data_IF_192321837558
#
_entry.id   IF_192321837558
#
_cell.length_a   1.000
_cell.length_b   1.000
_cell.length_c   1.000
_cell.angle_alpha   90.00
_cell.angle_beta   90.00
_cell.angle_gamma   90.00
#
_symmetry.space_group_name_H-M   'P 1'
#
loop_
_entity.id
_entity.type
_entity.pdbx_description
1 polymer ?
#
# COMPACT_ATOMS: atom_id res chain seq x y z
N UNK A 1 7.13 10.82 -23.69
CA UNK A 1 8.01 9.60 -24.44
C UNK A 1 7.48 8.54 -23.62
N UNK A 2 7.71 8.54 -21.75
CA UNK A 2 7.89 7.04 -21.30
C UNK A 2 6.44 6.64 -21.01
N UNK A 3 5.21 7.51 -21.43
CA UNK A 3 3.66 7.38 -20.81
C UNK A 3 3.38 6.66 -22.41
N UNK A 4 3.86 7.31 -22.97
CA UNK A 4 3.52 6.52 -24.33
C UNK A 4 4.02 5.06 -25.33
N UNK A 5 5.25 5.42 -24.80
CA UNK A 5 5.24 3.67 -24.67
C UNK A 5 4.59 2.76 -24.02
N UNK A 6 4.48 3.17 -22.50
CA UNK A 6 3.96 2.21 -21.93
C UNK A 6 2.47 1.76 -22.19
N UNK A 7 1.78 2.78 -22.94
CA UNK A 7 -0.24 2.61 -23.52
C UNK A 7 0.14 2.13 -24.78
N UNK A 8 1.29 2.34 -25.52
CA UNK A 8 1.38 1.53 -26.75
C UNK A 8 1.58 0.49 -26.26
N UNK A 9 2.35 -0.19 -25.38
CA UNK A 9 2.88 -2.07 -25.34
C UNK A 9 1.96 -2.24 -24.47
N UNK A 10 0.49 -1.90 -23.39
CA UNK A 10 -0.05 -2.46 -22.77
C UNK A 10 -1.19 -2.60 -23.88
N UNK A 11 -1.62 -1.50 -25.07
CA UNK A 11 -2.26 -1.58 -25.85
C UNK A 11 -2.08 -2.88 -26.58
N UNK A 12 -0.50 -3.10 -27.33
CA UNK A 12 0.02 -4.31 -27.70
C UNK A 12 -0.56 -6.12 -27.42
N UNK A 13 -0.23 -5.61 -26.01
CA UNK A 13 -0.29 -6.69 -25.37
C UNK A 13 -1.85 -7.23 -25.27
N UNK A 14 -2.88 -5.97 -24.94
CA UNK A 14 -4.21 -6.75 -24.48
C UNK A 14 -5.25 -7.12 -26.08
N UNK A 15 -4.09 -6.63 -27.23
CA UNK A 15 -4.58 -7.50 -28.60
C UNK A 15 -3.99 -8.62 -28.59
N UNK A 16 -3.24 -9.15 -28.48
CA UNK A 16 -2.38 -9.99 -28.16
C UNK A 16 -3.71 -11.27 -27.42
N UNK A 17 -3.70 -10.87 -26.34
CA UNK A 17 -4.63 -11.15 -25.48
C UNK A 17 -6.47 -11.83 -26.10
N UNK A 18 -6.96 -10.72 -26.45
CA UNK A 18 -8.07 -10.52 -27.42
C UNK A 18 -8.03 -11.37 -28.71
N UNK A 19 -7.36 -11.33 -29.35
CA UNK A 19 -6.92 -12.15 -30.42
C UNK A 19 -6.61 -13.50 -30.48
N UNK A 20 -5.94 -13.63 -29.25
CA UNK A 20 -5.83 -15.12 -29.02
C UNK A 20 -6.75 -15.90 -27.94
N UNK A 21 -7.50 -15.16 -27.25
CA UNK A 21 -8.36 -15.68 -26.31
C UNK A 21 -9.46 -16.89 -26.41
N UNK A 22 -9.86 -16.83 -27.85
CA UNK A 22 -11.18 -17.92 -28.24
C UNK A 22 -10.09 -18.48 -29.10
N UNK A 23 -8.84 -19.05 -29.57
CA UNK A 23 -7.98 -19.77 -29.78
C UNK A 23 -7.42 -20.58 -28.30
N UNK A 24 -7.37 -20.24 -27.41
CA UNK A 24 -6.57 -20.81 -26.33
C UNK A 24 -7.33 -22.19 -25.43
N UNK A 25 -6.60 -22.43 -24.55
CA UNK A 25 -7.50 -23.82 -23.99
C UNK A 25 -8.01 -23.35 -23.24
N UNK A 26 -9.25 -23.78 -22.53
CA UNK A 26 -10.59 -23.78 -21.57
C UNK A 26 -9.30 -23.39 -20.55
N UNK A 27 -8.29 -23.81 -19.82
CA UNK A 27 -8.47 -23.27 -18.36
C UNK A 27 -7.36 -22.56 -18.97
N UNK A 28 -6.22 -21.74 -19.94
CA UNK A 28 -5.42 -20.85 -20.21
C UNK A 28 -6.66 -19.77 -20.24
N UNK A 29 -7.68 -19.68 -20.59
CA UNK A 29 -8.82 -18.53 -20.77
C UNK A 29 -9.11 -18.28 -19.67
N UNK A 30 -9.35 -19.67 -18.16
CA UNK A 30 -9.73 -19.14 -16.92
C UNK A 30 -8.84 -18.89 -16.85
N UNK A 31 -7.09 -19.03 -16.59
CA UNK A 31 -6.44 -18.56 -15.87
C UNK A 31 -6.16 -16.52 -16.21
N UNK A 32 -6.21 -16.24 -17.46
CA UNK A 32 -6.14 -15.34 -17.88
C UNK A 32 -7.50 -14.35 -17.37
N UNK A 33 -8.67 -14.71 -17.18
CA UNK A 33 -9.54 -13.94 -16.32
C UNK A 33 -9.55 -14.50 -14.92
N UNK A 34 -8.54 -15.38 -14.69
CA UNK A 34 -8.06 -15.75 -13.07
C UNK A 34 -7.39 -13.86 -12.43
N UNK A 35 -6.31 -13.73 -13.75
CA UNK A 35 -5.20 -12.77 -13.03
C UNK A 35 -6.37 -11.10 -13.72
N UNK A 36 -6.65 -11.29 -14.46
CA UNK A 36 -7.46 -9.98 -15.19
C UNK A 36 -9.03 -10.00 -15.10
N UNK A 37 -9.48 -10.13 -14.49
CA UNK A 37 -11.05 -10.42 -14.12
C UNK A 37 -11.94 -9.30 -14.78
N UNK A 38 -10.95 -7.69 -14.80
CA UNK A 38 -11.49 -6.65 -15.34
C UNK A 38 -12.40 -7.01 -17.43
N UNK A 39 -11.37 -8.09 -17.80
CA UNK A 39 -11.82 -8.06 -19.57
C UNK A 39 -13.29 -8.90 -19.50
N UNK A 40 -13.65 -8.10 -20.14
CA UNK A 40 -14.99 -8.10 -20.55
C UNK A 40 -15.46 -9.39 -21.30
N UNK A 41 -15.03 -10.91 -20.78
CA UNK A 41 -15.50 -12.00 -21.34
C UNK A 41 -15.55 -13.23 -20.56
N UNK A 42 -16.93 -13.89 -21.03
CA UNK A 42 -16.93 -15.11 -20.60
C UNK A 42 -17.30 -16.31 -20.72
N UNK A 43 -16.62 -17.39 -20.18
CA UNK A 43 -16.24 -18.89 -20.25
C UNK A 43 -18.20 -19.28 -19.98
N UNK A 44 -18.39 -19.95 -21.13
CA UNK A 44 -19.05 -20.95 -20.89
C UNK A 44 -19.12 -21.85 -19.96
N UNK A 45 -19.25 -21.73 -18.46
CA UNK A 45 -18.93 -22.47 -17.51
C UNK A 45 -19.92 -23.39 -17.52
N UNK A 46 -21.35 -23.18 -17.90
CA UNK A 46 -22.32 -24.11 -18.10
C UNK A 46 -21.95 -26.04 -18.87
N UNK A 47 -21.49 -25.10 -19.91
CA UNK A 47 -20.98 -26.26 -21.25
C UNK A 47 -19.57 -27.09 -20.66
N UNK A 48 -18.58 -26.47 -19.97
CA UNK A 48 -17.67 -26.81 -19.56
C UNK A 48 -17.86 -27.78 -18.20
N UNK A 49 -18.61 -27.07 -17.31
CA UNK A 49 -19.00 -28.09 -16.54
C UNK A 49 -19.55 -29.50 -16.88
N UNK A 50 -20.50 -29.60 -17.69
CA UNK A 50 -21.09 -30.80 -18.27
C UNK A 50 -19.70 -31.73 -18.78
N UNK A 51 -19.14 -31.25 -19.78
CA UNK A 51 -17.61 -31.98 -20.21
C UNK A 51 -16.93 -32.18 -18.73
N UNK A 52 -16.73 -31.72 -17.64
CA UNK A 52 -15.32 -31.78 -16.86
C UNK A 52 -16.12 -33.19 -16.54
N UNK A 53 -17.11 -33.57 -16.11
CA UNK A 53 -17.15 -35.32 -15.83
C UNK A 53 -17.20 -35.94 -16.77
N UNK A 54 -16.51 -36.14 -17.89
CA UNK A 54 -15.60 -36.71 -18.89
C UNK A 54 -14.41 -37.15 -18.33
N UNK A 55 -13.55 -36.17 -17.30
CA UNK A 55 -12.54 -36.24 -16.87
C UNK A 55 -11.16 -35.46 -17.53
N UNK A 56 -11.67 -34.40 -18.46
CA UNK A 56 -10.68 -33.85 -19.28
C UNK A 56 -10.23 -32.83 -18.15
N UNK A 57 -8.86 -32.72 -17.99
CA UNK A 57 -8.55 -31.85 -17.31
C UNK A 57 -8.43 -30.32 -17.29
N UNK A 58 -8.15 -30.22 -18.80
CA UNK A 58 -8.84 -28.64 -18.84
C UNK A 58 -9.98 -28.14 -18.39
N UNK A 59 -11.20 -28.82 -18.31
CA UNK A 59 -12.22 -28.29 -18.55
C UNK A 59 -12.69 -28.27 -16.18
N UNK A 60 -11.52 -29.75 -15.83
CA UNK A 60 -11.60 -29.46 -14.68
C UNK A 60 -10.91 -28.36 -14.06
N UNK A 61 -9.55 -27.69 -14.23
CA UNK A 61 -9.21 -26.83 -13.87
C UNK A 61 -9.27 -25.11 -14.05
N UNK A 62 -10.84 -24.87 -15.56
CA UNK A 62 -11.26 -24.25 -15.36
C UNK A 62 -12.03 -23.74 -14.43
N UNK A 63 -12.81 -25.30 -14.18
CA UNK A 63 -13.55 -24.89 -12.95
C UNK A 63 -13.30 -24.40 -11.63
N UNK A 64 -11.69 -25.00 -11.23
CA UNK A 64 -10.99 -25.14 -10.28
C UNK A 64 -10.45 -23.71 -9.91
N UNK A 65 -10.21 -22.29 -11.38
CA UNK A 65 -10.03 -21.13 -11.39
C UNK A 65 -11.16 -20.59 -11.34
N UNK A 66 -12.53 -21.47 -11.23
CA UNK A 66 -13.73 -20.19 -10.93
C UNK A 66 -13.92 -20.26 -9.80
N UNK A 67 -13.43 -21.54 -9.23
CA UNK A 67 -14.20 -21.93 -7.94
C UNK A 67 -13.09 -20.59 -6.90
N UNK A 68 -11.87 -20.79 -7.61
CA UNK A 68 -11.37 -20.10 -6.78
C UNK A 68 -10.90 -18.70 -6.74
N UNK A 69 -12.02 -17.91 -7.92
CA UNK A 69 -12.53 -16.99 -7.89
C UNK A 69 -13.78 -16.47 -7.14
N UNK A 70 -14.72 -17.21 -6.23
CA UNK A 70 -15.44 -17.31 -5.60
C UNK A 70 -17.02 -18.51 -6.25
N UNK A 71 -16.49 -18.63 -7.50
CA UNK A 71 -18.11 -19.25 -7.97
C UNK A 71 -18.33 -20.61 -7.34
N UNK A 72 -19.08 -20.66 -6.77
CA UNK A 72 -19.11 -22.44 -5.93
C UNK A 72 -20.03 -23.51 -6.45
N UNK A 73 -20.89 -22.64 -7.29
CA UNK A 73 -21.86 -23.09 -8.10
C UNK A 73 -21.55 -24.35 -8.87
N UNK A 74 -20.21 -24.84 -9.46
CA UNK A 74 -19.83 -26.32 -10.22
C UNK A 74 -18.71 -27.39 -9.27
N UNK A 75 -19.17 -26.78 -8.27
CA UNK A 75 -18.24 -27.41 -7.20
C UNK A 75 -18.12 -29.25 -7.32
N UNK A 76 -19.09 -29.75 -7.30
CA UNK A 76 -19.80 -30.89 -7.82
C UNK A 76 -19.48 -31.74 -8.70
N UNK A 77 -19.33 -31.23 -10.23
CA UNK A 77 -19.39 -31.25 -11.24
C UNK A 77 -17.60 -31.43 -11.24
N UNK A 78 -17.08 -30.27 -10.82
CA UNK A 78 -15.60 -30.33 -10.26
C UNK A 78 -14.72 -31.59 -9.48
N UNK A 79 -15.38 -31.45 -8.56
CA UNK A 79 -15.33 -32.86 -7.59
C UNK A 79 -15.38 -34.60 -8.17
N UNK A 80 -16.39 -34.50 -9.26
CA UNK A 80 -16.70 -35.98 -9.98
C UNK A 80 -15.45 -35.95 -11.14
N UNK A 81 -15.11 -34.56 -11.76
CA UNK A 81 -13.99 -34.57 -12.97
C UNK A 81 -12.88 -35.05 -12.31
N UNK A 82 -12.70 -34.41 -11.26
CA UNK A 82 -10.91 -34.32 -10.63
C UNK A 82 -11.39 -36.34 -10.40
N UNK A 83 -12.19 -36.90 -9.37
CA UNK A 83 -12.35 -37.97 -8.97
C UNK A 83 -11.97 -39.32 -10.46
N UNK A 84 -12.56 -38.41 -11.37
CA UNK A 84 -12.20 -39.36 -12.76
C UNK A 84 -11.15 -39.06 -13.03
N UNK A 85 -10.67 -38.21 -13.54
CA UNK A 85 -8.80 -37.36 -13.58
C UNK A 85 -8.57 -38.70 -12.73
N UNK A 86 -8.03 -38.46 -11.46
CA UNK A 86 -7.39 -39.48 -10.75
C UNK A 86 -7.53 -40.79 -11.30
N UNK A 87 -8.62 -41.63 -11.65
CA UNK A 87 -8.55 -42.88 -12.49
C UNK A 87 -7.79 -43.05 -13.39
N UNK A 88 -7.34 -41.94 -14.35
CA UNK A 88 -7.20 -42.42 -15.89
C UNK A 88 -6.03 -42.72 -15.78
N UNK A 89 -5.90 -43.80 -16.84
CA UNK A 89 -4.54 -44.56 -17.43
C UNK A 89 -2.90 -43.40 -17.05
N UNK A 90 -1.86 -44.01 -17.41
CA UNK A 90 -0.51 -43.18 -17.11
C UNK A 90 -0.79 -42.07 -18.47
N UNK A 91 -1.04 -42.23 -19.70
CA UNK A 91 -0.95 -41.12 -20.49
C UNK A 91 -1.31 -39.90 -20.44
N UNK A 92 -2.87 -40.39 -20.02
CA UNK A 92 -3.73 -38.90 -19.97
C UNK A 92 -3.21 -38.32 -18.58
N UNK A 93 -2.88 -38.65 -17.61
CA UNK A 93 -2.54 -38.61 -16.40
C UNK A 93 -1.17 -37.90 -16.38
N UNK A 94 0.04 -37.92 -17.46
CA UNK A 94 1.06 -37.25 -17.90
C UNK A 94 0.78 -35.96 -18.97
N UNK A 95 -0.25 -35.72 -19.64
CA UNK A 95 -0.22 -34.44 -19.88
C UNK A 95 -0.81 -33.53 -18.79
N UNK A 96 -1.93 -34.16 -18.17
CA UNK A 96 -2.10 -32.97 -16.94
C UNK A 96 -0.80 -32.76 -15.75
N UNK A 97 -0.08 -33.96 -15.82
CA UNK A 97 1.54 -33.63 -14.70
C UNK A 97 2.47 -32.88 -15.39
N UNK A 98 2.13 -32.66 -16.83
CA UNK A 98 2.78 -31.74 -17.57
C UNK A 98 2.41 -30.45 -17.62
N UNK A 99 1.43 -29.87 -17.59
CA UNK A 99 0.78 -28.60 -17.28
C UNK A 99 0.80 -28.04 -16.32
N UNK A 100 1.49 -27.30 -15.86
CA UNK A 100 1.70 -26.22 -14.67
C UNK A 100 0.43 -25.40 -14.53
N UNK A 101 -0.08 -24.72 -15.39
CA UNK A 101 -1.01 -24.14 -15.35
C UNK A 101 -2.65 -24.55 -15.15
N UNK A 102 -3.04 -25.71 -15.89
CA UNK A 102 -3.62 -26.86 -15.07
C UNK A 102 -3.52 -27.21 -13.74
N UNK A 103 -2.62 -27.46 -13.40
CA UNK A 103 -2.13 -28.17 -11.76
C UNK A 103 -2.57 -26.80 -11.26
N UNK A 104 -2.26 -25.46 -11.22
CA UNK A 104 -2.40 -24.73 -10.75
C UNK A 104 -4.12 -24.24 -10.46
N UNK A 105 -5.11 -24.60 -11.85
CA UNK A 105 -6.24 -23.89 -11.45
C UNK A 105 -6.69 -25.21 -10.74
N UNK A 106 -6.41 -26.60 -10.56
CA UNK A 106 -7.27 -27.53 -9.66
C UNK A 106 -6.40 -27.10 -8.34
N UNK A 107 -5.52 -26.70 -8.28
CA UNK A 107 -4.93 -26.48 -6.37
C UNK A 107 -5.78 -24.88 -5.96
N UNK A 108 -6.03 -24.13 -6.97
CA UNK A 108 -6.90 -22.97 -6.52
C UNK A 108 -8.13 -23.11 -6.19
N UNK A 109 -8.89 -24.28 -6.99
CA UNK A 109 -10.37 -24.78 -6.77
C UNK A 109 -10.36 -25.41 -5.22
N UNK A 110 -9.60 -26.49 -5.39
CA UNK A 110 -9.13 -27.40 -3.69
C UNK A 110 -9.13 -26.65 -2.66
N UNK A 111 -8.39 -25.22 -2.39
CA UNK A 111 -7.98 -24.94 -1.52
C UNK A 111 -9.51 -24.22 -0.80
N UNK A 112 -10.49 -23.60 -1.73
CA UNK A 112 -11.76 -23.16 -1.25
C UNK A 112 -12.64 -24.20 -0.88
N UNK A 113 -12.72 -25.50 -0.76
CA UNK A 113 -13.43 -26.37 -0.32
C UNK A 113 -13.49 -26.88 0.54
N UNK A 114 -14.47 -27.49 1.32
CA UNK A 114 -14.38 -27.62 2.96
C UNK A 114 -13.37 -29.07 2.75
N UNK A 115 -12.79 -29.05 4.17
CA UNK A 115 -11.68 -29.96 4.32
C UNK A 115 -12.51 -31.67 4.69
N UNK A 116 -13.45 -32.26 4.02
CA UNK A 116 -13.91 -33.73 3.62
C UNK A 116 -12.76 -34.49 3.76
N UNK A 117 -12.83 -36.03 3.68
CA UNK A 117 -12.12 -36.58 3.79
C UNK A 117 -11.79 -37.20 2.32
N UNK A 118 -12.57 -36.92 1.34
CA UNK A 118 -12.61 -37.17 -0.02
C UNK A 118 -11.32 -35.80 -0.30
N UNK A 119 -11.76 -34.31 -0.21
CA UNK A 119 -11.48 -33.56 -1.18
C UNK A 119 -9.60 -33.30 -0.32
N UNK A 120 -9.66 -34.10 1.32
CA UNK A 120 -7.99 -34.05 1.65
C UNK A 120 -7.27 -35.44 0.85
N UNK A 121 -7.78 -36.54 0.25
CA UNK A 121 -7.34 -37.50 -0.81
C UNK A 121 -6.82 -36.98 -1.79
N UNK A 122 -8.07 -35.88 -2.32
CA UNK A 122 -7.29 -35.47 -3.84
C UNK A 122 -6.64 -34.69 -3.43
N UNK A 123 -6.08 -33.21 -2.81
CA UNK A 123 -5.11 -32.95 -2.11
C UNK A 123 -3.89 -33.64 -2.60
N UNK A 124 -3.78 -34.72 -1.15
CA UNK A 124 -3.09 -35.73 -1.47
C UNK A 124 -2.54 -35.94 -2.57
N UNK A 125 -3.68 -36.87 -3.21
CA UNK A 125 -2.75 -37.23 -4.84
C UNK A 125 -2.21 -35.69 -5.68
N UNK A 126 -2.74 -34.94 -5.52
CA UNK A 126 -2.98 -33.61 -6.37
C UNK A 126 -0.80 -33.06 -6.09
N UNK A 127 -0.81 -32.89 -4.05
CA UNK A 127 0.76 -32.75 -4.17
C UNK A 127 1.80 -33.94 -4.42
N UNK A 128 1.10 -35.27 -4.42
CA UNK A 128 2.15 -35.82 -5.30
C UNK A 128 2.56 -35.89 -6.81
N UNK A 129 1.50 -35.05 -7.46
CA UNK A 129 1.53 -34.69 -9.28
C UNK A 129 2.58 -33.53 -8.98
N UNK A 130 2.31 -32.47 -7.73
CA UNK A 130 3.33 -31.57 -8.00
C UNK A 130 4.39 -31.89 -7.59
N UNK A 131 5.08 -32.53 -6.71
CA UNK A 131 6.17 -33.20 -6.27
C UNK A 131 7.09 -34.36 -8.00
N UNK A 132 6.00 -34.54 -8.81
CA UNK A 132 6.73 -35.37 -9.82
C UNK A 132 7.52 -33.60 -10.54
N UNK A 133 8.97 -34.08 -10.55
CA UNK A 133 9.75 -33.47 -10.93
C UNK A 133 9.90 -32.76 -12.32
N UNK A 134 9.51 -32.17 -12.52
CA UNK A 134 10.05 -31.30 -13.63
C UNK A 134 11.30 -30.82 -14.08
N UNK A 135 11.72 -30.03 -14.95
CA UNK A 135 12.85 -29.26 -15.12
C UNK A 135 12.43 -28.17 -14.57
N UNK A 136 13.66 -27.66 -13.50
CA UNK A 136 13.54 -26.54 -12.68
C UNK A 136 14.09 -24.76 -13.72
N UNK A 137 14.06 -24.98 -14.63
CA UNK A 137 14.17 -24.42 -15.97
C UNK A 137 13.13 -23.80 -17.22
N UNK A 138 11.96 -24.59 -16.73
CA UNK A 138 10.42 -23.93 -17.24
C UNK A 138 10.27 -22.54 -16.45
N UNK A 139 9.46 -21.87 -17.21
CA UNK A 139 9.19 -20.23 -16.67
C UNK A 139 7.91 -20.57 -15.68
N UNK A 140 7.10 -21.38 -16.04
CA UNK A 140 5.74 -21.91 -15.29
C UNK A 140 5.79 -22.72 -13.89
N UNK A 141 7.29 -23.08 -14.16
CA UNK A 141 7.53 -23.60 -12.73
C UNK A 141 7.28 -23.13 -11.11
N UNK A 142 7.16 -22.06 -11.26
CA UNK A 142 6.69 -21.36 -10.57
C UNK A 142 4.92 -21.51 -9.81
N UNK A 143 4.29 -21.54 -11.24
CA UNK A 143 3.01 -21.90 -10.83
C UNK A 143 2.60 -23.08 -9.89
N UNK A 144 3.74 -24.25 -10.44
CA UNK A 144 3.67 -25.45 -9.81
C UNK A 144 4.04 -25.13 -8.06
N UNK A 145 4.89 -24.81 -7.90
CA UNK A 145 5.68 -24.62 -6.74
C UNK A 145 4.08 -23.76 -5.83
N UNK A 146 3.63 -23.08 -6.70
CA UNK A 146 2.33 -22.28 -5.65
C UNK A 146 1.48 -23.42 -5.72
N UNK A 147 1.15 -23.89 -6.64
CA UNK A 147 -0.03 -24.71 -6.27
C UNK A 147 0.17 -26.09 -5.38
N UNK A 148 1.46 -26.49 -5.17
CA UNK A 148 1.92 -26.47 -3.94
C UNK A 148 1.43 -25.96 -2.33
N UNK A 149 1.98 -24.60 -2.22
CA UNK A 149 1.98 -24.34 -1.45
C UNK A 149 0.49 -23.95 -1.09
N UNK A 150 -0.65 -23.48 -2.27
CA UNK A 150 -2.08 -23.61 -2.07
C UNK A 150 -2.62 -24.85 -1.40
N UNK A 151 -2.19 -26.17 -1.64
CA UNK A 151 -2.61 -27.53 -0.79
C UNK A 151 -1.80 -27.51 0.47
N UNK A 152 -0.65 -27.19 0.90
CA UNK A 152 -0.31 -27.62 2.30
C UNK A 152 0.24 -26.84 3.12
N UNK A 153 0.80 -25.54 2.12
CA UNK A 153 1.58 -24.29 2.93
C UNK A 153 2.92 -24.80 3.36
N UNK A 154 3.93 -25.48 2.93
CA UNK A 154 5.14 -26.06 3.05
C UNK A 154 6.21 -24.99 2.84
N UNK A 155 5.89 -24.19 2.03
CA UNK A 155 6.49 -22.66 1.39
C UNK A 155 8.04 -23.53 0.87
N UNK A 156 7.10 -24.20 -0.46
CA UNK A 156 7.99 -24.14 -1.83
C UNK A 156 8.28 -23.07 -2.54
N UNK A 157 7.46 -21.92 -2.72
CA UNK A 157 8.02 -20.76 -2.80
C UNK A 157 9.12 -19.89 -2.24
N UNK A 158 9.87 -19.63 -3.12
CA UNK A 158 11.45 -18.87 -2.73
C UNK A 158 11.65 -17.77 -3.65
N UNK A 159 12.17 -17.45 -2.70
CA UNK A 159 13.26 -15.98 -3.88
C UNK A 159 13.96 -16.71 -4.52
N UNK A 160 13.88 -16.41 -6.21
CA UNK A 160 14.87 -16.46 -6.96
C UNK A 160 15.62 -15.42 -7.22
N UNK A 161 17.29 -15.70 -7.36
CA UNK A 161 18.22 -14.65 -7.34
C UNK A 161 18.55 -14.19 -9.11
N UNK A 162 18.20 -15.48 -9.56
CA UNK A 162 18.38 -15.33 -10.72
C UNK A 162 17.14 -16.03 -12.02
N UNK A 163 16.04 -15.25 -11.42
CA UNK A 163 14.93 -14.51 -12.35
C UNK A 163 15.58 -14.74 -13.91
N UNK A 164 14.66 -14.23 -14.75
CA UNK A 164 14.66 -13.85 -16.26
C UNK A 164 13.68 -12.88 -16.34
N UNK A 165 13.28 -12.16 -17.44
CA UNK A 165 12.58 -11.14 -17.36
C UNK A 165 10.62 -11.98 -17.40
N UNK A 166 10.72 -13.28 -17.53
CA UNK A 166 9.50 -13.98 -17.90
C UNK A 166 9.37 -14.65 -16.08
N UNK A 167 10.13 -14.74 -15.78
CA UNK A 167 9.57 -15.39 -13.66
C UNK A 167 9.66 -14.08 -13.59
N UNK A 168 9.64 -13.25 -13.36
CA UNK A 168 10.08 -12.21 -12.70
C UNK A 168 8.34 -11.17 -12.91
N UNK A 169 8.14 -11.33 -14.17
CA UNK A 169 6.77 -10.66 -14.81
C UNK A 169 6.00 -12.10 -13.69
N UNK A 170 6.05 -13.19 -13.91
CA UNK A 170 5.01 -14.24 -13.12
C UNK A 170 5.13 -14.01 -11.66
N UNK A 171 6.27 -14.09 -11.16
CA UNK A 171 6.42 -13.66 -9.76
C UNK A 171 5.85 -12.73 -9.18
N UNK A 172 5.60 -11.13 -9.77
CA UNK A 172 4.82 -10.48 -9.27
C UNK A 172 3.37 -10.20 -9.79
N UNK A 173 2.78 -11.23 -11.11
CA UNK A 173 1.49 -11.79 -11.22
C UNK A 173 0.85 -12.53 -10.27
N UNK A 174 1.89 -13.58 -9.37
CA UNK A 174 1.15 -14.38 -8.59
C UNK A 174 1.13 -13.85 -7.55
N UNK A 175 1.83 -13.37 -6.83
CA UNK A 175 2.27 -12.21 -5.72
C UNK A 175 1.07 -11.44 -5.51
N UNK A 176 0.51 -10.96 -6.72
CA UNK A 176 -0.62 -9.94 -6.56
C UNK A 176 -2.14 -10.79 -6.69
N UNK A 177 -2.56 -11.95 -7.26
CA UNK A 177 -3.50 -12.91 -7.20
C UNK A 177 -3.50 -13.61 -5.92
N UNK A 178 -2.54 -14.06 -5.81
CA UNK A 178 -2.50 -15.03 -4.27
C UNK A 178 -1.67 -14.28 -3.77
N UNK A 179 -1.84 -13.35 -2.59
CA UNK A 179 -0.91 -12.50 -1.34
C UNK A 179 -0.07 -13.51 -0.46
N UNK A 180 -1.54 -14.54 -0.22
CA UNK A 180 -1.38 -14.91 1.29
C UNK A 180 -0.55 -16.26 1.67
N UNK A 181 -0.12 -16.91 0.15
CA UNK A 181 0.81 -17.24 -0.21
C UNK A 181 2.23 -16.96 -0.09
N UNK A 182 2.37 -16.10 -0.23
CA UNK A 182 3.87 -14.82 -0.72
C UNK A 182 3.75 -14.10 0.28
N UNK A 183 3.25 -14.01 1.41
CA UNK A 183 3.44 -13.10 2.88
C UNK A 183 4.86 -13.34 3.44
N UNK A 184 5.36 -14.53 3.30
CA UNK A 184 6.72 -14.76 4.41
C UNK A 184 7.98 -14.91 3.02
N UNK A 185 7.29 -14.46 1.78
CA UNK A 185 8.44 -14.45 0.81
C UNK A 185 8.78 -13.04 0.50
N UNK A 186 10.36 -12.79 0.52
CA UNK A 186 11.11 -11.59 0.65
C UNK A 186 10.97 -10.54 -0.65
N UNK A 187 10.05 -9.65 -0.80
CA UNK A 187 10.40 -9.06 -2.14
C UNK A 187 11.40 -8.90 -2.80
N UNK A 188 11.74 -9.26 -4.46
CA UNK A 188 13.21 -8.79 -4.94
C UNK A 188 13.65 -7.88 -4.60
N UNK A 189 14.94 -7.49 -4.62
CA UNK A 189 15.85 -6.35 -4.16
C UNK A 189 15.26 -5.12 -5.09
N UNK A 190 14.83 -3.55 -4.83
CA UNK A 190 14.36 -2.77 -5.75
C UNK A 190 15.63 -2.59 -7.26
N UNK A 191 16.66 -2.94 -6.91
CA UNK A 191 17.50 -2.92 -7.95
C UNK A 191 17.29 -3.87 -9.50
N UNK A 192 16.86 -4.81 -9.10
CA UNK A 192 16.36 -6.15 -9.22
C UNK A 192 15.29 -6.06 -10.13
N UNK A 193 14.53 -5.63 -9.47
CA UNK A 193 12.83 -5.41 -9.39
C UNK A 193 13.24 -3.84 -11.23
N UNK A 194 13.92 -3.03 -11.15
CA UNK A 194 14.43 -2.03 -11.99
C UNK A 194 14.79 -2.49 -13.10
N UNK A 195 15.96 -3.24 -12.85
CA UNK A 195 16.61 -4.09 -13.99
C UNK A 195 15.34 -4.73 -14.56
N UNK A 196 14.25 -5.26 -14.24
CA UNK A 196 13.83 -6.44 -14.55
C UNK A 196 12.36 -5.76 -15.39
N UNK A 197 12.40 -4.54 -14.72
CA UNK A 197 11.24 -3.59 -15.28
C UNK A 197 11.00 -2.78 -16.26
N UNK A 198 12.82 -2.49 -16.73
CA UNK A 198 13.55 -2.20 -17.77
C UNK A 198 13.37 -2.98 -18.94
N UNK A 199 14.12 -4.61 -18.96
CA UNK A 199 14.22 -5.45 -19.55
C UNK A 199 12.23 -6.06 -20.25
N UNK A 200 12.22 -5.88 -19.13
CA UNK A 200 9.87 -5.82 -19.44
C UNK A 200 9.48 -4.76 -20.46
N UNK A 201 9.89 -3.47 -19.95
CA UNK A 201 9.59 -2.60 -21.43
C UNK A 201 10.60 -2.62 -22.34
N UNK A 202 11.64 -3.07 -22.93
CA UNK A 202 12.10 -2.80 -23.51
C UNK A 202 12.08 -4.49 -24.91
N UNK A 203 11.89 -5.52 -24.04
CA UNK A 203 11.30 -6.37 -24.89
C UNK A 203 9.76 -6.48 -25.59
N UNK A 204 9.98 -7.17 -26.84
CA UNK A 204 9.07 -6.76 -28.22
C UNK A 204 7.78 -7.68 -26.94
N UNK A 205 6.49 -7.09 -27.13
CA UNK A 205 5.57 -8.02 -26.89
C UNK A 205 5.07 -9.17 -28.06
N UNK A 206 5.38 -8.94 -29.03
CA UNK A 206 5.21 -10.61 -29.85
C UNK A 206 6.31 -11.56 -29.46
N UNK A 207 7.16 -11.43 -28.56
CA UNK A 207 7.95 -12.03 -27.67
C UNK A 207 6.85 -13.54 -27.16
N UNK A 208 5.96 -12.58 -26.46
CA UNK A 208 4.84 -13.52 -25.39
C UNK A 208 4.31 -14.34 -26.78
N UNK A 209 4.62 -15.74 -27.32
CA UNK A 209 4.59 -16.47 -28.06
C UNK A 209 3.26 -17.01 -27.65
N UNK A 210 2.40 -17.09 -26.29
CA UNK A 210 1.43 -17.48 -25.70
C UNK A 210 0.30 -16.68 -25.23
N UNK A 211 -0.63 -16.65 -25.01
CA UNK A 211 -1.71 -15.86 -24.00
C UNK A 211 -1.29 -16.14 -22.55
N UNK A 212 -0.81 -16.48 -22.02
CA UNK A 212 -0.52 -16.75 -20.54
C UNK A 212 0.70 -15.89 -20.45
N UNK A 213 1.90 -15.99 -21.32
CA UNK A 213 2.70 -14.71 -20.95
C UNK A 213 2.36 -13.85 -21.38
N UNK A 214 1.85 -13.44 -22.61
CA UNK A 214 0.81 -11.79 -22.85
C UNK A 214 0.46 -11.17 -21.70
N UNK A 215 -0.74 -12.06 -20.79
CA UNK A 215 -1.64 -11.84 -19.50
C UNK A 215 -0.67 -11.67 -18.53
N UNK A 216 0.42 -12.46 -17.82
CA UNK A 216 1.53 -12.02 -17.23
C UNK A 216 2.17 -10.96 -17.27
N UNK A 217 2.72 -10.51 -18.70
CA UNK A 217 3.24 -9.19 -18.86
C UNK A 217 2.33 -8.23 -18.31
N UNK A 218 1.21 -7.98 -19.45
CA UNK A 218 0.44 -7.20 -18.99
C UNK A 218 -0.21 -6.59 -17.56
N UNK A 219 -0.41 -7.85 -16.94
CA UNK A 219 -0.27 -7.43 -15.20
C UNK A 219 0.51 -7.51 -14.36
N UNK A 220 2.18 -7.73 -14.94
CA UNK A 220 3.45 -7.42 -14.39
C UNK A 220 3.33 -5.55 -14.17
N UNK A 221 3.55 -5.41 -15.71
CA UNK A 221 3.35 -3.74 -15.93
C UNK A 221 2.52 -2.92 -15.29
N UNK A 222 0.94 -3.41 -15.19
CA UNK A 222 0.46 -2.83 -14.22
C UNK A 222 0.53 -2.29 -13.19
N UNK A 223 0.84 -3.82 -12.59
CA UNK A 223 1.17 -4.05 -11.06
C UNK A 223 2.40 -3.04 -10.51
N UNK A 224 3.50 -3.22 -11.41
CA UNK A 224 4.68 -1.86 -11.08
C UNK A 224 4.09 -0.50 -11.44
N UNK A 225 3.52 -0.37 -12.43
CA UNK A 225 3.15 1.44 -12.65
C UNK A 225 1.87 1.40 -11.57
N UNK A 226 1.00 0.91 -10.50
CA UNK A 226 0.35 0.93 -9.70
C UNK A 226 1.15 1.42 -8.28
N UNK A 227 2.29 0.25 -7.98
CA UNK A 227 2.98 0.86 -7.31
C UNK A 227 4.28 1.88 -6.96
N UNK A 228 4.64 1.84 -8.25
CA UNK A 228 5.56 2.89 -8.72
C UNK A 228 5.01 4.77 -8.64
N UNK A 229 3.30 4.42 -8.80
CA UNK A 229 2.62 5.66 -8.68
C UNK A 229 1.89 5.69 -7.54
N UNK A 230 1.79 5.05 -6.06
CA UNK A 230 2.11 5.10 -5.06
C UNK A 230 2.72 5.62 -4.24
N UNK A 231 4.14 5.20 -4.88
CA UNK A 231 5.65 5.77 -4.25
C UNK A 231 5.42 7.17 -4.54
N UNK A 232 5.05 7.29 -5.62
CA UNK A 232 5.63 8.72 -5.70
C UNK A 232 4.58 9.82 -5.18
N UNK A 233 3.21 9.59 -5.10
CA UNK A 233 2.15 10.37 -4.51
C UNK A 233 2.56 9.99 -2.90
N UNK A 234 2.89 9.52 -2.06
CA UNK A 234 3.70 8.96 -0.88
C UNK A 234 5.17 9.67 -0.68
N UNK A 235 5.86 10.06 -1.89
CA UNK A 235 7.26 10.79 -1.38
C UNK A 235 6.80 12.01 -1.78
N UNK A 236 6.21 12.71 -3.09
CA UNK A 236 5.35 14.35 -2.86
C UNK A 236 4.97 14.96 -1.67
N UNK A 237 4.15 13.68 -1.21
CA UNK A 237 3.61 14.11 -0.02
C UNK A 237 3.97 14.23 1.36
N UNK A 238 5.26 13.70 1.75
CA UNK A 238 5.97 12.99 2.71
C UNK A 238 7.18 14.70 2.68
N UNK A 239 7.18 14.72 1.82
CA UNK A 239 8.46 16.29 0.96
C UNK A 239 7.77 17.49 1.35
N UNK A 240 6.31 17.60 1.71
CA UNK A 240 5.18 18.63 1.47
C UNK A 240 5.31 18.50 3.30
N UNK A 241 4.91 17.81 3.90
CA UNK A 241 4.46 17.51 4.77
C UNK A 241 5.67 17.89 6.01
N UNK A 242 7.19 17.40 5.16
CA UNK A 242 8.16 17.79 6.46
C UNK A 242 8.61 19.51 5.64
N UNK A 243 8.47 19.90 4.88
CA UNK A 243 8.69 21.48 4.84
C UNK A 243 7.31 22.14 5.64
N UNK A 244 6.32 21.60 5.40
CA UNK A 244 5.41 22.65 5.88
C UNK A 244 5.64 22.19 7.98
N UNK A 245 6.09 21.24 8.41
CA UNK A 245 6.65 21.30 9.97
C UNK A 245 7.65 22.22 9.93
N UNK A 246 8.98 22.27 8.89
CA UNK A 246 9.81 23.19 9.69
C UNK A 246 9.51 24.57 9.48
N UNK A 247 8.56 24.96 8.42
CA UNK A 247 7.67 26.20 8.22
C UNK A 247 7.10 26.86 9.61
N UNK A 248 6.43 25.29 10.58
CA UNK A 248 5.58 25.63 11.51
C UNK A 248 6.36 26.00 12.72
N UNK A 249 8.15 24.93 12.78
CA UNK A 249 8.35 24.62 13.66
C UNK A 249 8.95 26.33 13.97
N UNK A 250 9.62 26.87 12.73
CA UNK A 250 9.93 28.44 12.86
C UNK A 250 9.18 29.53 13.19
N UNK A 251 7.88 29.31 12.57
CA UNK A 251 6.99 30.25 13.15
C UNK A 251 7.02 30.36 14.44
N UNK A 252 6.73 28.70 15.37
CA UNK A 252 6.48 28.56 16.68
C UNK A 252 7.88 28.96 17.80
N UNK A 253 8.92 29.16 16.82
CA UNK A 253 10.17 29.41 17.22
C UNK A 253 10.05 30.84 17.48
N UNK A 254 9.85 31.39 16.24
CA UNK A 254 9.82 32.88 16.30
C UNK A 254 8.70 33.39 17.55
N UNK A 255 7.84 33.50 17.25
CA UNK A 255 6.49 33.91 17.88
C UNK A 255 7.36 33.50 19.99
N UNK A 256 7.89 32.40 19.87
CA UNK A 256 8.14 32.21 21.09
C UNK A 256 9.72 33.33 21.71
N UNK A 257 10.26 33.56 20.60
CA UNK A 257 11.27 34.81 20.85
C UNK A 257 10.69 36.08 20.81
N UNK A 258 9.56 36.49 20.14
CA UNK A 258 9.15 37.93 20.12
C UNK A 258 8.13 37.51 21.88
N UNK A 259 7.70 37.13 22.30
CA UNK A 259 7.07 36.68 23.25
C UNK A 259 7.52 37.05 24.39
N UNK A 260 9.11 36.19 24.34
CA UNK A 260 10.54 36.94 25.18
C UNK A 260 10.76 37.84 25.47
N UNK A 261 11.08 38.70 24.22
CA UNK A 261 11.23 39.64 24.31
C UNK A 261 10.38 41.08 24.70
N UNK A 262 9.18 40.81 25.06
CA UNK A 262 7.93 41.97 25.10
C UNK A 262 8.29 41.65 26.41
N UNK A 263 8.27 40.21 27.09
CA UNK A 263 8.12 40.01 28.35
C UNK A 263 9.40 41.15 29.04
N UNK A 264 10.62 41.10 28.10
CA UNK A 264 11.94 41.56 28.77
C UNK A 264 11.71 42.71 28.82
N UNK A 265 10.93 43.70 27.69
CA UNK A 265 10.91 44.97 27.78
C UNK A 265 9.83 45.44 28.67
N UNK A 266 8.97 44.87 28.91
CA UNK A 266 8.15 45.04 30.34
C UNK A 266 8.69 44.85 31.47
N UNK A 267 9.60 44.14 31.70
CA UNK A 267 10.36 43.44 33.10
C UNK A 267 11.12 45.39 33.08
N UNK A 268 12.15 45.45 31.99
CA UNK A 268 12.50 46.47 32.14
C UNK A 268 12.11 47.73 32.10
N UNK A 269 10.98 48.22 32.13
CA UNK A 269 10.30 49.50 32.48
C UNK A 269 9.94 49.11 33.46
N UNK A 270 9.55 48.07 34.24
CA UNK A 270 9.28 48.61 35.68
C UNK A 270 10.53 48.75 36.64
N UNK A 271 11.76 47.74 35.89
CA UNK A 271 12.82 48.31 36.91
C UNK A 271 13.10 49.75 36.60
N UNK A 272 13.10 50.25 35.13
CA UNK A 272 13.05 51.70 35.25
C UNK A 272 12.81 52.72 36.07
N UNK A 273 11.25 52.46 35.98
CA UNK A 273 10.21 53.15 36.75
C UNK A 273 10.69 53.12 38.60
N UNK A 274 11.38 51.84 38.93
CA UNK A 274 11.78 51.72 40.20
C UNK A 274 12.91 52.52 40.57
N UNK A 275 14.02 52.58 39.50
CA UNK A 275 14.74 53.46 39.96
C UNK A 275 14.65 54.78 39.65
N UNK A 276 14.03 55.58 38.89
CA UNK A 276 13.12 56.53 38.88
C UNK A 276 12.92 57.11 40.39
N UNK A 277 11.93 56.51 40.56
CA UNK A 277 11.17 56.52 42.05
C UNK A 277 12.32 56.94 43.01
N UNK A 278 13.32 55.71 43.09
CA UNK A 278 14.39 55.73 43.78
C UNK A 278 15.23 56.92 44.09
N UNK A 279 15.20 57.24 42.72
CA UNK A 279 16.13 59.13 42.64
C UNK A 279 14.97 59.96 42.62
N UNK A 280 13.95 60.02 42.44
CA UNK A 280 13.36 60.76 43.03
C UNK A 280 13.08 61.00 44.74
N UNK A 281 12.63 59.74 45.29
CA UNK A 281 12.98 59.20 47.15
C UNK A 281 14.72 60.16 47.16
N UNK A 282 15.36 59.86 46.59
CA UNK A 282 16.78 60.85 47.13
C UNK A 282 17.35 62.39 47.16
N UNK A 283 16.44 62.82 46.03
CA UNK A 283 15.96 64.00 45.72
C UNK A 283 15.17 65.09 46.43
N UNK A 284 13.69 64.25 47.09
CA UNK A 284 12.87 65.30 47.55
C UNK A 284 12.47 64.82 49.12
N UNK A 285 13.39 63.44 49.41
CA UNK A 285 12.83 62.62 50.46
C UNK A 285 11.73 62.32 50.62
N UNK A 286 11.71 61.12 51.85
CA UNK A 286 10.83 59.92 52.01
C UNK A 286 9.45 60.83 51.91
N UNK A 287 8.82 62.05 52.92
CA UNK A 287 8.45 62.93 53.41
C UNK A 287 7.14 63.23 52.08
N UNK A 288 7.98 63.71 51.03
CA UNK A 288 7.18 64.46 49.93
C UNK A 288 6.74 63.37 48.80
N UNK A 289 7.25 62.15 48.95
CA UNK A 289 6.75 60.48 48.03
C UNK A 289 6.09 59.84 48.81
N UNK A 290 6.09 60.04 50.18
CA UNK A 290 4.95 58.71 49.88
C UNK A 290 4.00 58.66 49.91
N UNK A 291 3.20 59.95 49.60
CA UNK A 291 1.75 60.17 49.24
C UNK A 291 1.75 59.51 47.52
N UNK A 292 3.14 59.88 46.91
CA UNK A 292 2.99 59.34 45.83
C UNK A 292 3.44 57.80 45.17
N UNK A 293 3.87 56.99 46.66
CA UNK A 293 4.15 55.57 46.72
C UNK A 293 3.31 54.86 46.66
N UNK A 294 2.28 55.21 47.42
CA UNK A 294 1.08 54.93 47.81
C UNK A 294 0.18 54.80 46.71
N UNK A 295 -0.01 56.10 45.85
CA UNK A 295 -0.92 56.19 44.95
C UNK A 295 -0.38 55.41 43.21
N UNK A 296 0.79 55.14 43.25
CA UNK A 296 1.37 54.06 42.58
C UNK A 296 1.01 52.70 42.35
N UNK A 297 1.14 52.63 43.80
CA UNK A 297 0.78 51.43 44.22
C UNK A 297 -0.60 50.97 44.50
N UNK A 298 -1.51 51.80 44.84
CA UNK A 298 -2.90 51.68 44.50
C UNK A 298 -3.41 51.22 43.24
N UNK A 299 -2.31 51.94 41.96
CA UNK A 299 -2.83 51.87 40.92
C UNK A 299 -2.62 50.87 40.15
N UNK A 300 -1.73 50.08 40.69
CA UNK A 300 -1.10 48.31 40.08
C UNK A 300 -2.02 47.28 40.55
N UNK A 301 -2.54 47.70 41.87
CA UNK A 301 -3.38 46.79 42.43
C UNK A 301 -4.61 46.53 41.63
N UNK A 302 -5.28 48.23 41.50
CA UNK A 302 -6.38 48.03 40.81
C UNK A 302 -6.18 47.63 38.95
N UNK A 303 -5.21 47.89 38.23
CA UNK A 303 -4.90 47.48 37.26
C UNK A 303 -4.72 45.86 37.16
N UNK A 304 -4.13 45.19 38.26
CA UNK A 304 -4.06 44.07 38.62
C UNK A 304 -5.83 42.78 38.66
N UNK A 305 -6.69 43.95 39.23
CA UNK A 305 -8.33 43.06 39.32
C UNK A 305 -8.53 43.76 38.03
N UNK A 306 -8.36 44.66 37.08
CA UNK A 306 -8.66 44.80 35.86
C UNK A 306 -8.45 43.73 35.21
N UNK A 307 -7.18 43.15 35.26
CA UNK A 307 -6.54 41.96 34.18
C UNK A 307 -7.24 41.26 34.66
N UNK A 308 -7.64 40.80 36.10
CA UNK A 308 -8.09 39.53 36.05
C UNK A 308 -9.71 39.34 36.21
N UNK A 309 -10.41 40.72 36.07
CA UNK A 309 -11.45 40.53 35.86
C UNK A 309 -11.94 40.40 34.27
N UNK A 310 -11.47 40.80 33.33
CA UNK A 310 -11.10 40.55 31.89
C UNK A 310 -10.60 39.20 31.50
N UNK A 311 -9.58 38.62 31.66
CA UNK A 311 -9.41 37.45 31.66
C UNK A 311 -9.42 36.33 32.14
N UNK A 312 -9.96 36.16 33.72
CA UNK A 312 -10.61 35.50 34.31
C UNK A 312 -9.71 34.70 34.74
N UNK A 313 -7.95 34.60 34.68
CA UNK A 313 -6.83 34.19 34.98
C UNK A 313 -6.05 35.02 35.82
N UNK A 314 -5.87 33.80 37.22
CA UNK A 314 -4.61 34.60 37.61
C UNK A 314 -3.46 35.33 36.91
N UNK A 315 -3.04 36.37 37.37
CA UNK A 315 -1.80 36.99 36.91
C UNK A 315 -0.49 36.42 36.86
N UNK A 316 -0.74 35.42 36.33
CA UNK A 316 0.86 34.30 36.60
C UNK A 316 1.83 34.55 35.20
N UNK A 317 3.07 35.11 35.32
CA UNK A 317 3.74 35.31 34.18
C UNK A 317 4.03 34.14 33.02
N UNK A 318 4.13 32.51 33.78
CA UNK A 318 4.25 31.46 32.67
C UNK A 318 2.71 31.79 32.07
N UNK A 319 1.52 32.02 32.61
CA UNK A 319 -0.01 32.18 31.63
C UNK A 319 0.17 33.40 30.71
N UNK A 320 0.62 34.22 31.10
CA UNK A 320 1.05 35.51 30.58
C UNK A 320 2.07 35.44 29.16
N UNK A 321 2.77 34.41 29.54
CA UNK A 321 3.51 34.09 28.29
C UNK A 321 3.44 33.32 27.54
N UNK A 322 2.36 32.18 27.94
CA UNK A 322 1.89 31.16 27.12
C UNK A 322 0.60 31.70 26.23
N UNK A 323 -0.23 32.72 26.80
CA UNK A 323 -1.29 33.87 26.30
C UNK A 323 -0.35 34.42 25.34
N UNK A 324 0.73 35.38 25.41
CA UNK A 324 1.72 36.12 24.33
C UNK A 324 2.15 35.21 23.29
N UNK A 325 2.64 34.52 23.59
CA UNK A 325 3.32 33.58 22.54
C UNK A 325 2.21 32.63 21.75
N UNK A 326 1.10 32.36 22.28
CA UNK A 326 -0.39 32.02 21.25
C UNK A 326 -0.96 32.77 20.71
N UNK A 327 -0.85 34.22 21.08
CA UNK A 327 -1.40 35.18 20.35
C UNK A 327 -0.57 35.62 19.10
N UNK A 328 1.28 35.69 19.26
CA UNK A 328 1.91 35.74 18.32
C UNK A 328 1.41 34.66 16.86
N UNK A 329 1.52 33.64 18.12
CA UNK A 329 1.40 32.16 16.79
C UNK A 329 0.51 32.80 16.03
N UNK A 330 -0.67 32.31 16.53
CA UNK A 330 -2.06 32.98 15.74
C UNK A 330 -1.71 33.87 14.83
N UNK A 331 -1.33 35.21 15.35
CA UNK A 331 -1.35 36.60 14.23
C UNK A 331 -0.19 35.87 13.09
N UNK A 332 0.97 35.13 12.59
CA UNK A 332 1.77 34.73 11.93
C UNK A 332 1.34 33.45 11.35
N UNK A 333 0.85 32.89 11.69
CA UNK A 333 -0.12 31.85 10.75
C UNK A 333 -1.37 32.56 9.96
N UNK A 334 -1.98 33.48 10.77
CA UNK A 334 -2.98 33.95 9.96
C UNK A 334 -2.29 35.38 8.35
N UNK A 335 -1.23 35.78 9.02
CA UNK A 335 -0.29 36.66 8.04
C UNK A 335 0.55 35.58 7.23
N UNK A 336 0.53 34.34 7.00
CA UNK A 336 1.81 33.74 6.43
C UNK A 336 0.52 32.48 5.79
N UNK A 337 -0.73 33.17 5.76
CA UNK A 337 -1.90 31.80 5.13
C UNK A 337 -1.70 30.55 5.93
N UNK A 338 -1.14 29.88 6.83
CA UNK A 338 -0.43 29.09 7.05
C UNK A 338 -1.95 28.49 7.20
N UNK A 339 -3.29 27.56 6.98
CA UNK A 339 -3.72 26.34 7.29
C UNK A 339 -3.57 25.21 8.85
N UNK A 340 -3.52 25.81 10.06
CA UNK A 340 -3.13 24.64 10.97
C UNK A 340 -4.42 23.54 10.85
N UNK A 341 -5.19 23.34 10.59
CA UNK A 341 -6.20 22.49 10.16
C UNK A 341 -6.16 21.98 9.38
N UNK A 342 -5.46 22.03 7.98
CA UNK A 342 -5.13 21.23 6.89
C UNK A 342 -4.15 20.58 7.46
N UNK A 343 -2.62 21.45 7.87
CA UNK A 343 -1.45 20.52 8.14
C UNK A 343 -2.16 19.08 9.38
N UNK A 344 -2.82 19.17 10.53
CA UNK A 344 -3.34 18.64 10.95
C UNK A 344 -3.86 17.17 10.16
N UNK A 345 -4.70 17.43 9.79
CA UNK A 345 -5.97 16.36 8.71
C UNK A 345 -4.85 15.98 8.09
N UNK A 346 -3.70 16.20 7.22
CA UNK A 346 -2.74 15.77 6.38
C UNK A 346 -1.57 15.10 6.92
N UNK A 347 -1.46 15.26 8.27
CA UNK A 347 -0.03 14.52 9.10
C UNK A 347 -1.32 13.27 10.03
N UNK A 348 -2.72 13.15 10.05
CA UNK A 348 -3.87 12.36 10.25
C UNK A 348 -3.79 11.22 9.44
N UNK A 349 -3.58 11.67 8.05
CA UNK A 349 -4.20 11.07 6.98
C UNK A 349 -2.95 9.87 7.03
N UNK A 350 -1.85 10.21 7.19
CA UNK A 350 -0.29 9.87 6.98
C UNK A 350 0.43 9.08 7.90
N UNK A 351 -0.32 9.10 9.55
CA UNK A 351 0.30 8.27 10.18
C UNK A 351 -0.91 7.13 10.62
#
# INVERSE_FOLDING_TARGET
MEQEILSTKRDRLLRVIEDSFQQCTPHSAAFVLRILPEIDRQLDLSTIANESTLGHYPQIATLGFSIGSGNKYYTENFLDGLNRLQRRTEPGLQDFASDDIAILGVADGLRHLEDTETTKELKKWLLEIVNISQSTKDWSYRMRALAGDLLDTTGRLKTDPDFDTCGFALEETLRTIWPDQYSQIPEPARDTRRKFFKDLLTQDPSQAEDIEMATIWFKAIDVICDKAVEKILTEEDNAAIELLGKIKSNIDRNAHRTAKRCLLYFLSFFVLVFLIHVGLIFHFGWETMESWTWGVEGVIIIVGYFYYAITMSDPNPVNIFDKLASREQRTMYERLGFDTKKFEQLRQHHN
#
